data_IF_093629187764
#
_entry.id   IF_093629187764
#
_cell.length_a   1.000
_cell.length_b   1.000
_cell.length_c   1.000
_cell.angle_alpha   90.00
_cell.angle_beta   90.00
_cell.angle_gamma   90.00
#
_symmetry.space_group_name_H-M   'P 1'
#
loop_
_entity.id
_entity.type
_entity.pdbx_description
1 polymer ?
#
# COMPACT_ATOMS: atom_id res chain seq x y z
N UNK A 1 -5.59 25.18 -3.37
CA UNK A 1 -3.60 25.14 -3.40
C UNK A 1 -3.54 24.22 -4.19
N UNK A 2 -2.64 24.35 -4.61
CA UNK A 2 -1.32 23.36 -5.34
C UNK A 2 -1.70 23.52 -6.85
N UNK A 3 -0.70 22.49 -7.55
CA UNK A 3 -0.65 22.45 -8.87
C UNK A 3 -2.05 21.98 -9.56
N UNK A 4 -2.75 22.34 -10.74
CA UNK A 4 -3.06 21.39 -11.58
C UNK A 4 -2.50 20.47 -12.22
N UNK A 5 -3.16 18.87 -12.57
CA UNK A 5 -2.52 17.94 -12.97
C UNK A 5 -2.21 18.59 -14.51
N UNK A 6 -2.56 19.15 -15.08
CA UNK A 6 -2.26 20.18 -16.73
C UNK A 6 -0.69 20.76 -16.44
N UNK A 7 -0.33 21.36 -15.18
CA UNK A 7 1.25 21.85 -15.10
C UNK A 7 2.17 21.07 -14.86
N UNK A 8 1.40 19.27 -14.92
CA UNK A 8 2.35 17.91 -14.22
C UNK A 8 2.73 17.54 -15.39
N UNK A 9 3.98 17.07 -15.44
CA UNK A 9 4.38 16.05 -16.42
C UNK A 9 4.35 14.45 -15.57
N UNK A 10 3.57 13.42 -15.98
CA UNK A 10 3.91 12.17 -15.31
C UNK A 10 4.89 11.20 -16.48
N UNK A 11 5.98 10.83 -16.22
CA UNK A 11 6.87 9.99 -16.52
C UNK A 11 6.92 8.37 -15.90
N UNK A 12 5.89 7.27 -16.89
CA UNK A 12 6.18 6.06 -16.31
C UNK A 12 7.41 5.52 -16.61
N UNK A 13 8.15 4.86 -15.35
CA UNK A 13 9.31 4.69 -15.16
C UNK A 13 9.17 3.37 -14.51
N UNK A 14 8.24 2.12 -14.68
CA UNK A 14 8.16 1.19 -14.29
C UNK A 14 8.76 0.23 -13.31
N UNK A 15 9.48 0.69 -13.15
CA UNK A 15 10.54 -0.64 -11.33
C UNK A 15 10.81 0.43 -10.57
N UNK A 16 10.65 0.38 -9.21
CA UNK A 16 11.08 1.41 -8.49
C UNK A 16 12.90 1.73 -8.37
N UNK A 17 13.31 1.17 -8.80
CA UNK A 17 14.97 0.95 -9.11
C UNK A 17 15.48 1.91 -10.37
N UNK A 18 14.27 2.34 -11.32
CA UNK A 18 14.82 3.24 -12.34
C UNK A 18 14.24 4.56 -11.97
N UNK A 19 13.24 4.32 -11.09
CA UNK A 19 12.09 6.05 -10.30
C UNK A 19 13.57 6.65 -9.35
N UNK A 20 14.11 5.58 -8.44
CA UNK A 20 15.29 6.06 -7.94
C UNK A 20 16.34 6.71 -8.57
N UNK A 21 16.83 6.13 -9.44
CA UNK A 21 17.64 6.76 -10.59
C UNK A 21 17.14 7.97 -11.32
N UNK A 22 16.19 8.03 -11.37
CA UNK A 22 15.51 9.34 -12.29
C UNK A 22 15.62 10.40 -11.36
N UNK A 23 14.88 10.22 -10.36
CA UNK A 23 15.08 11.21 -8.85
C UNK A 23 16.48 11.60 -8.48
N UNK A 24 17.16 10.97 -8.72
CA UNK A 24 18.47 11.14 -8.12
C UNK A 24 18.86 11.93 -9.66
N UNK A 25 18.99 11.91 -10.85
CA UNK A 25 19.29 12.43 -11.20
C UNK A 25 18.73 13.73 -12.21
N UNK A 26 17.23 14.22 -11.96
CA UNK A 26 16.82 14.90 -11.83
C UNK A 26 16.27 14.87 -13.33
N UNK A 27 15.47 13.43 -13.97
CA UNK A 27 14.90 13.65 -14.95
C UNK A 27 13.81 13.76 -14.41
N UNK A 28 12.77 13.43 -12.89
CA UNK A 28 11.73 13.45 -12.29
C UNK A 28 12.34 14.36 -10.85
N UNK A 29 11.44 15.18 -10.71
CA UNK A 29 11.04 16.49 -9.14
C UNK A 29 10.82 15.70 -8.40
N UNK A 30 9.63 14.95 -8.48
CA UNK A 30 9.25 13.92 -7.08
C UNK A 30 8.81 12.93 -7.49
N UNK A 31 8.39 12.12 -6.36
CA UNK A 31 7.47 10.94 -6.64
C UNK A 31 7.04 10.71 -4.81
N UNK A 32 5.48 10.70 -5.00
CA UNK A 32 5.01 9.78 -3.96
C UNK A 32 5.16 8.12 -3.69
N UNK A 33 5.80 8.09 -2.30
CA UNK A 33 6.01 6.35 -2.08
C UNK A 33 5.63 6.32 -0.39
N UNK A 34 5.75 5.06 -0.67
CA UNK A 34 5.66 4.60 0.78
C UNK A 34 6.96 5.22 1.92
N UNK A 35 7.11 4.98 3.28
CA UNK A 35 7.99 5.57 3.99
C UNK A 35 8.98 4.93 4.15
N UNK A 36 9.04 3.60 3.94
CA UNK A 36 10.63 2.81 3.52
C UNK A 36 11.44 3.01 2.92
N UNK A 37 10.84 3.42 1.30
CA UNK A 37 11.90 4.11 0.60
C UNK A 37 12.04 5.59 0.68
N UNK A 38 11.03 6.11 0.82
CA UNK A 38 11.09 7.67 1.49
C UNK A 38 12.08 8.21 2.48
N UNK A 39 12.26 7.89 3.34
CA UNK A 39 13.29 7.79 4.91
C UNK A 39 14.43 7.35 4.40
N UNK A 40 14.68 6.11 3.07
CA UNK A 40 15.69 5.90 3.18
C UNK A 40 16.43 6.96 1.97
N UNK A 41 16.04 7.41 1.15
CA UNK A 41 16.24 8.11 0.62
C UNK A 41 16.65 9.49 1.05
N UNK A 42 15.87 10.03 1.97
CA UNK A 42 15.93 10.98 2.87
C UNK A 42 17.60 10.96 3.52
N UNK A 43 17.38 9.87 4.51
CA UNK A 43 18.95 9.50 4.97
C UNK A 43 20.23 9.45 4.40
N UNK A 44 19.82 9.04 3.03
CA UNK A 44 20.79 9.12 2.12
C UNK A 44 21.10 10.49 1.50
N UNK A 45 20.71 11.15 1.58
CA UNK A 45 20.82 12.87 0.83
C UNK A 45 20.25 12.40 -0.45
N UNK A 46 19.57 11.77 -0.93
CA UNK A 46 18.86 11.58 -2.60
C UNK A 46 17.74 12.27 -2.22
N UNK A 47 17.29 12.51 -1.80
CA UNK A 47 15.87 12.89 -1.80
C UNK A 47 15.43 14.26 -0.88
N UNK A 48 14.59 14.46 -0.56
CA UNK A 48 14.13 15.65 0.79
C UNK A 48 12.31 15.54 0.66
N UNK A 49 12.29 15.04 1.96
CA UNK A 49 10.28 14.70 2.44
C UNK A 49 9.88 16.22 2.48
N UNK A 50 8.89 16.34 1.33
CA UNK A 50 8.51 17.60 1.48
C UNK A 50 7.07 17.45 1.70
N UNK A 51 6.25 16.58 2.36
CA UNK A 51 5.29 16.40 3.51
C UNK A 51 4.58 14.84 3.19
N UNK A 52 3.87 14.77 4.10
CA UNK A 52 3.22 13.00 3.90
C UNK A 52 1.11 13.71 3.23
N UNK A 53 1.04 12.35 2.82
CA UNK A 53 -0.15 12.30 2.25
C UNK A 53 -1.00 12.29 3.25
N UNK A 54 -0.92 11.76 4.23
CA UNK A 54 -2.17 11.42 5.66
C UNK A 54 -2.19 13.00 5.83
N UNK A 55 -1.01 13.92 5.88
CA UNK A 55 -1.62 15.62 6.47
C UNK A 55 -2.26 15.69 6.10
N UNK A 56 -2.66 15.36 4.44
CA UNK A 56 -4.06 16.10 3.39
C UNK A 56 -4.72 15.17 3.50
N UNK A 57 -5.05 13.80 3.69
CA UNK A 57 -5.94 13.36 3.60
C UNK A 57 -6.39 12.04 4.48
N UNK A 58 -6.88 12.57 5.36
CA UNK A 58 -7.76 11.13 6.54
C UNK A 58 -8.25 10.16 5.83
N UNK A 59 -7.67 9.17 6.81
CA UNK A 59 -7.81 8.02 5.96
C UNK A 59 -7.61 7.13 4.87
N UNK A 60 -6.43 7.59 3.79
CA UNK A 60 -6.83 7.11 2.66
C UNK A 60 -6.41 5.79 2.77
N UNK A 61 -7.25 5.11 2.28
CA UNK A 61 -6.89 3.32 1.35
C UNK A 61 -6.12 3.54 0.81
N UNK A 62 -4.44 2.74 0.67
CA UNK A 62 -3.29 3.03 -0.24
C UNK A 62 -3.94 1.25 -0.91
N UNK A 63 -4.08 0.30 -0.05
CA UNK A 63 -4.27 -1.22 -0.54
C UNK A 63 -5.93 -1.51 -0.33
N UNK A 64 -6.02 -2.83 -1.04
CA UNK A 64 -7.47 -3.17 -1.43
C UNK A 64 -6.39 -4.98 -1.91
N UNK A 65 -7.86 -5.58 -1.38
CA UNK A 65 -7.90 -7.09 -2.25
C UNK A 65 -8.67 -7.35 -3.43
N UNK A 66 -8.14 -7.80 -4.04
CA UNK A 66 -9.25 -7.82 -5.60
C UNK A 66 -9.21 -9.27 -6.03
N UNK A 67 -10.65 -9.51 -6.20
CA UNK A 67 -11.16 -10.75 -7.12
C UNK A 67 -11.37 -11.00 -7.73
N UNK A 68 -11.06 -12.03 -9.00
CA UNK A 68 -12.10 -12.39 -10.09
C UNK A 68 -13.88 -11.94 -10.37
N UNK A 69 -14.22 -12.05 -10.82
CA UNK A 69 -15.62 -11.54 -10.64
C UNK A 69 -16.41 -13.08 -10.34
N UNK A 70 -15.72 -14.07 -11.23
CA UNK A 70 -15.78 -16.16 -10.97
C UNK A 70 -15.63 -16.06 -10.00
N UNK A 71 -14.75 -16.17 -8.97
CA UNK A 71 -14.65 -16.08 -7.59
C UNK A 71 -15.55 -15.28 -6.64
N UNK A 72 -16.16 -14.12 -6.77
CA UNK A 72 -17.19 -13.26 -6.40
C UNK A 72 -18.54 -14.24 -6.47
N UNK A 73 -18.90 -14.52 -7.32
CA UNK A 73 -20.44 -14.58 -7.75
C UNK A 73 -20.58 -16.30 -7.56
N UNK A 74 -19.40 -16.91 -8.07
CA UNK A 74 -19.46 -18.68 -8.06
C UNK A 74 -18.06 -19.32 -7.01
N UNK A 75 -17.74 -18.50 -5.74
CA UNK A 75 -16.60 -19.63 -4.97
C UNK A 75 -16.64 -18.85 -3.91
N UNK A 76 -17.78 -18.09 -3.43
CA UNK A 76 -17.91 -17.45 -2.40
C UNK A 76 -17.25 -17.73 -0.74
N UNK A 77 -17.71 -18.95 -0.85
CA UNK A 77 -17.13 -19.79 0.32
C UNK A 77 -15.88 -20.13 0.47
N UNK A 78 -15.00 -20.22 -0.50
CA UNK A 78 -13.79 -20.25 -1.15
C UNK A 78 -13.10 -19.08 -0.69
N UNK A 79 -13.69 -17.28 -1.47
CA UNK A 79 -13.30 -16.34 -0.99
C UNK A 79 -13.04 -16.03 -0.06
N UNK A 80 -14.09 -16.37 1.45
CA UNK A 80 -14.13 -16.26 2.21
C UNK A 80 -13.40 -17.10 3.09
N UNK A 81 -12.93 -18.38 2.77
CA UNK A 81 -12.35 -18.99 3.85
C UNK A 81 -10.40 -18.42 3.00
N UNK A 82 -10.52 -17.55 2.48
CA UNK A 82 -9.20 -17.02 2.27
C UNK A 82 -9.20 -15.70 3.30
N UNK A 83 -10.67 -15.01 2.92
CA UNK A 83 -10.48 -13.50 3.98
C UNK A 83 -10.39 -14.34 5.29
N UNK A 84 -11.03 -14.49 5.77
CA UNK A 84 -10.89 -15.63 7.19
C UNK A 84 -9.51 -15.75 7.36
N UNK A 85 -8.46 -16.86 6.63
CA UNK A 85 -7.04 -17.17 6.72
C UNK A 85 -6.36 -15.64 7.00
N UNK A 86 -6.40 -14.92 5.79
CA UNK A 86 -6.04 -13.46 5.65
C UNK A 86 -6.20 -12.44 6.99
N UNK A 87 -7.22 -12.54 7.14
CA UNK A 87 -7.59 -11.57 8.46
C UNK A 87 -6.82 -12.19 9.75
N UNK A 88 -6.61 -13.23 9.79
CA UNK A 88 -5.83 -14.26 10.75
C UNK A 88 -4.44 -13.45 10.89
N UNK A 89 -3.94 -13.89 9.54
CA UNK A 89 -2.19 -13.60 9.56
C UNK A 89 -2.62 -11.70 9.57
N UNK A 90 -2.96 -10.75 8.93
CA UNK A 90 -3.51 -9.31 9.78
C UNK A 90 -3.00 -9.21 11.22
N UNK A 91 -4.15 -10.03 11.81
CA UNK A 91 -3.69 -9.72 13.33
C UNK A 91 -2.37 -10.29 13.68
N UNK A 92 -1.84 -11.32 13.37
CA UNK A 92 -0.82 -11.17 13.69
C UNK A 92 0.29 -10.55 13.46
N UNK A 93 0.58 -10.10 11.99
CA UNK A 93 1.36 -9.35 11.57
C UNK A 93 1.37 -7.88 12.50
N UNK A 94 -0.11 -7.65 12.70
CA UNK A 94 -0.01 -6.02 13.11
C UNK A 94 0.54 -6.62 14.86
N UNK A 95 -0.05 -7.38 15.20
CA UNK A 95 0.38 -7.72 17.20
C UNK A 95 1.90 -7.52 17.22
N UNK A 96 2.57 -8.19 16.10
CA UNK A 96 3.82 -8.51 16.30
C UNK A 96 5.31 -7.26 15.21
N UNK A 97 4.33 -6.65 14.19
CA UNK A 97 5.60 -6.35 13.40
C UNK A 97 5.12 -4.83 13.87
N UNK A 98 3.96 -4.34 14.18
CA UNK A 98 3.72 -2.73 14.22
C UNK A 98 3.42 -2.75 15.66
N UNK A 99 2.09 -3.20 16.49
CA UNK A 99 2.06 -3.30 17.88
C UNK A 99 3.50 -3.66 18.99
N UNK A 100 4.56 -4.78 18.34
CA UNK A 100 5.05 -5.27 18.95
C UNK A 100 4.97 -5.92 20.65
N UNK A 101 3.97 -6.34 20.63
CA UNK A 101 3.18 -6.89 21.06
C UNK A 101 3.65 -8.56 21.70
N UNK A 102 4.70 -9.34 21.01
CA UNK A 102 4.83 -10.29 20.83
C UNK A 102 6.71 -10.07 20.93
N UNK A 103 7.42 -8.92 21.46
CA UNK A 103 8.45 -9.47 21.60
C UNK A 103 9.26 -9.33 20.43
N UNK A 104 10.81 -8.98 21.16
CA UNK A 104 11.93 -8.74 19.63
C UNK A 104 11.94 -10.25 18.75
N UNK A 105 11.94 -11.54 19.58
CA UNK A 105 12.49 -12.89 18.97
C UNK A 105 11.24 -13.24 17.93
N UNK A 106 9.78 -12.44 18.28
CA UNK A 106 8.89 -12.62 17.46
C UNK A 106 8.85 -12.00 16.05
N UNK A 107 9.56 -10.40 16.25
CA UNK A 107 9.82 -9.87 15.32
C UNK A 107 10.98 -10.38 14.48
N UNK A 108 11.93 -10.36 15.00
CA UNK A 108 12.98 -11.44 14.50
C UNK A 108 12.79 -12.69 13.23
N UNK A 109 11.86 -13.74 13.96
CA UNK A 109 11.12 -14.68 13.19
C UNK A 109 10.27 -13.97 11.93
N UNK A 110 9.24 -13.02 12.30
CA UNK A 110 8.47 -12.67 11.11
C UNK A 110 8.92 -11.87 9.82
N UNK A 111 10.19 -11.38 10.88
CA UNK A 111 10.97 -10.69 9.50
C UNK A 111 11.85 -11.72 8.72
N UNK A 112 12.35 -12.85 9.06
CA UNK A 112 12.81 -13.60 8.50
C UNK A 112 12.10 -14.82 7.32
N UNK A 113 11.01 -14.82 8.06
CA UNK A 113 9.55 -15.47 7.42
C UNK A 113 9.52 -14.49 5.98
N UNK A 114 9.33 -13.34 6.05
CA UNK A 114 8.60 -12.24 5.01
C UNK A 114 10.33 -11.90 4.08
N UNK A 115 11.16 -12.07 4.41
CA UNK A 115 12.16 -12.20 3.23
C UNK A 115 12.27 -13.04 3.00
N UNK A 116 12.03 -14.62 2.66
CA UNK A 116 11.67 -15.39 1.55
C UNK A 116 10.88 -15.11 0.50
N UNK A 117 10.30 -14.18 0.70
CA UNK A 117 9.49 -13.25 -0.46
C UNK A 117 9.85 -11.96 -0.67
N UNK A 118 10.81 -11.03 -0.03
CA UNK A 118 10.78 -9.61 0.12
C UNK A 118 12.29 -9.30 0.64
N UNK A 119 12.76 -8.61 -0.70
CA UNK A 119 14.15 -8.42 -0.63
C UNK A 119 15.32 -9.69 -0.92
N UNK A 120 14.73 -10.70 -1.88
CA UNK A 120 15.34 -11.86 -1.53
C UNK A 120 16.32 -11.90 -2.67
N UNK A 121 17.13 -10.52 -3.35
CA UNK A 121 18.29 -10.55 -3.58
C UNK A 121 19.13 -9.81 -2.85
N UNK A 122 19.10 -9.59 -1.84
CA UNK A 122 20.01 -9.70 -0.67
C UNK A 122 20.43 -10.21 0.54
N UNK A 123 21.12 -10.11 1.76
CA UNK A 123 21.47 -10.94 2.69
C UNK A 123 20.20 -10.76 3.54
N UNK A 124 20.04 -11.05 4.50
CA UNK A 124 19.00 -11.59 5.90
C UNK A 124 19.47 -9.54 6.34
N UNK A 125 20.54 -9.62 6.36
CA UNK A 125 20.79 -8.51 7.41
C UNK A 125 21.38 -7.37 7.41
N UNK A 126 20.92 -7.27 5.26
CA UNK A 126 21.01 -6.03 5.02
C UNK A 126 19.61 -5.69 4.45
N UNK A 127 18.48 -6.35 4.60
CA UNK A 127 17.20 -6.14 4.39
C UNK A 127 16.17 -6.22 5.57
N UNK A 128 16.63 -6.88 6.76
CA UNK A 128 15.71 -6.99 7.83
C UNK A 128 15.49 -5.63 8.51
N UNK A 129 16.35 -4.83 8.76
CA UNK A 129 15.83 -3.21 8.96
C UNK A 129 15.01 -2.42 7.73
N UNK A 130 14.78 -2.75 6.83
CA UNK A 130 13.98 -2.03 5.97
C UNK A 130 12.71 -2.83 5.69
N UNK A 131 12.43 -4.34 5.89
CA UNK A 131 11.69 -4.84 6.45
C UNK A 131 10.52 -4.69 7.70
N UNK A 132 11.58 -4.56 8.99
CA UNK A 132 10.79 -4.25 10.05
C UNK A 132 10.35 -2.50 10.01
N UNK A 133 10.90 -1.57 9.22
CA UNK A 133 10.80 -0.48 9.45
C UNK A 133 9.89 0.06 8.46
N UNK A 134 9.31 -0.89 7.04
CA UNK A 134 8.56 -0.68 6.37
C UNK A 134 7.12 -1.78 6.74
N UNK A 135 7.02 -2.23 8.07
CA UNK A 135 5.84 -2.62 8.56
C UNK A 135 4.67 -2.04 9.33
N UNK A 136 3.78 -1.55 7.95
CA UNK A 136 2.67 -0.13 8.14
C UNK A 136 1.84 -1.30 9.15
N UNK A 137 0.74 -0.55 9.67
CA UNK A 137 -0.86 -0.90 9.88
C UNK A 137 -1.34 -1.72 8.80
N UNK A 138 -1.73 -3.12 8.74
CA UNK A 138 -2.77 -3.72 7.87
C UNK A 138 -3.98 -3.23 9.03
N UNK A 139 -5.21 -3.12 7.78
CA UNK A 139 -6.37 -2.56 8.57
C UNK A 139 -7.15 -4.06 9.03
N UNK A 140 -7.81 -3.94 10.42
CA UNK A 140 -7.91 -5.41 10.81
C UNK A 140 -9.20 -6.13 10.37
N UNK A 141 -9.12 -7.28 10.27
CA UNK A 141 -10.27 -7.80 9.31
C UNK A 141 -10.40 -7.43 8.13
N UNK A 142 -9.21 -6.92 7.55
CA UNK A 142 -9.17 -6.67 6.10
C UNK A 142 -10.51 -5.50 5.88
N UNK A 143 -10.59 -4.80 6.64
CA UNK A 143 -11.99 -3.84 6.83
C UNK A 143 -11.43 -2.83 5.77
N UNK A 144 -12.26 -2.19 4.74
CA UNK A 144 -12.37 -1.30 3.84
C UNK A 144 -12.97 -0.46 3.75
N UNK A 145 -11.89 1.17 4.19
CA UNK A 145 -12.01 2.58 3.95
C UNK A 145 -13.40 2.89 3.21
N UNK A 146 -14.80 2.54 3.38
CA UNK A 146 -15.58 2.77 1.77
C UNK A 146 -15.44 4.24 1.41
N UNK A 147 -15.49 5.33 2.44
CA UNK A 147 -15.32 6.57 2.34
C UNK A 147 -14.29 6.98 1.07
N UNK A 148 -12.99 6.48 1.62
CA UNK A 148 -11.71 7.03 0.98
C UNK A 148 -11.98 6.60 -0.63
N UNK A 149 -12.35 4.85 -0.42
CA UNK A 149 -12.81 4.51 -2.64
C UNK A 149 -13.58 5.49 -2.98
N UNK A 150 -14.87 5.71 -2.37
CA UNK A 150 -15.42 6.37 -2.79
C UNK A 150 -14.59 8.08 -3.50
N UNK A 151 -14.72 8.85 -2.52
CA UNK A 151 -13.70 9.88 -3.02
C UNK A 151 -12.42 9.64 -4.27
N UNK A 152 -12.07 8.85 -3.87
CA UNK A 152 -10.80 8.15 -5.24
C UNK A 152 -11.52 7.58 -6.16
N UNK A 153 -13.09 7.10 -6.30
CA UNK A 153 -13.25 7.11 -7.59
C UNK A 153 -13.95 8.43 -8.18
N UNK A 154 -14.27 9.04 -7.25
CA UNK A 154 -15.00 9.90 -7.91
C UNK A 154 -13.93 10.91 -8.21
N UNK A 155 -12.95 11.13 -7.61
CA UNK A 155 -11.64 11.68 -8.70
C UNK A 155 -10.83 11.37 -9.74
N UNK A 156 -10.79 10.19 -9.55
CA UNK A 156 -10.43 9.40 -10.69
C UNK A 156 -11.72 9.57 -12.30
N UNK A 157 -12.80 9.92 -11.52
CA UNK A 157 -13.99 10.52 -12.68
C UNK A 157 -13.77 12.02 -13.20
N UNK A 158 -13.39 12.78 -12.56
CA UNK A 158 -12.70 14.03 -12.23
C UNK A 158 -11.39 14.36 -13.28
N UNK A 159 -10.98 13.20 -13.35
CA UNK A 159 -9.46 13.30 -13.99
C UNK A 159 -9.86 12.69 -15.30
N UNK A 160 -10.77 12.11 -16.09
CA UNK A 160 -11.37 11.66 -16.98
C UNK A 160 -10.66 9.80 -16.95
N UNK A 161 -9.86 9.95 -15.65
CA UNK A 161 -9.12 8.39 -15.69
C UNK A 161 -10.08 7.05 -15.60
N UNK A 162 -11.23 7.12 -15.57
CA UNK A 162 -11.89 5.96 -15.75
C UNK A 162 -13.54 6.39 -16.32
N UNK A 163 -14.11 5.41 -17.27
CA UNK A 163 -15.17 5.86 -17.68
C UNK A 163 -16.09 6.78 -16.31
N UNK A 164 -16.94 7.70 -16.82
CA UNK A 164 -17.93 8.30 -15.89
C UNK A 164 -19.22 7.30 -15.63
N UNK A 165 -19.49 5.92 -16.16
CA UNK A 165 -20.32 5.07 -15.70
C UNK A 165 -19.65 4.38 -14.92
N UNK A 166 -18.55 4.11 -14.33
CA UNK A 166 -17.69 3.45 -13.46
C UNK A 166 -18.96 4.00 -12.03
N UNK A 167 -19.02 2.80 -10.62
CA UNK A 167 -19.82 3.24 -9.79
C UNK A 167 -19.45 1.99 -8.72
N UNK A 168 -19.37 2.41 -7.79
CA UNK A 168 -18.86 1.73 -6.10
C UNK A 168 -19.75 0.23 -6.53
N UNK A 169 -20.63 -0.09 -6.78
CA UNK A 169 -21.27 -0.87 -7.03
C UNK A 169 -20.72 -1.88 -7.31
N UNK A 170 -20.23 -1.77 -8.94
CA UNK A 170 -19.62 -1.94 -9.94
C UNK A 170 -18.07 -2.76 -8.83
N UNK A 171 -17.71 -2.01 -8.68
CA UNK A 171 -16.09 -1.97 -8.09
C UNK A 171 -15.88 -2.74 -6.75
N UNK A 172 -17.01 -2.73 -5.89
CA UNK A 172 -16.73 -2.86 -4.35
C UNK A 172 -18.29 -4.33 -4.46
N UNK A 173 -18.11 -5.52 -3.76
CA UNK A 173 -19.00 -6.40 -2.94
C UNK A 173 -18.75 -6.45 -1.66
N UNK A 174 -19.51 -5.36 -1.00
CA UNK A 174 -19.74 -5.05 0.25
C UNK A 174 -19.73 -6.03 0.82
N UNK A 175 -20.56 -7.25 0.60
CA UNK A 175 -20.79 -8.79 1.62
C UNK A 175 -19.79 -9.21 1.75
N UNK A 176 -18.38 -9.26 1.06
CA UNK A 176 -17.24 -9.64 1.71
C UNK A 176 -16.63 -9.80 3.56
N UNK A 177 -16.53 -8.20 3.31
CA UNK A 177 -15.57 -7.55 4.42
C UNK A 177 -16.46 -6.55 4.77
N UNK A 178 -16.47 -6.11 6.21
CA UNK A 178 -16.88 -4.79 6.96
C UNK A 178 -16.17 -3.64 6.34
N UNK A 179 -17.17 -2.28 5.59
CA UNK A 179 -16.97 -1.13 5.12
C UNK A 179 -17.12 0.39 6.61
N UNK A 180 -16.45 0.89 6.56
CA UNK A 180 -16.48 1.98 7.52
C UNK A 180 -15.91 3.41 6.41
#
# INVERSE_FOLDING_TARGET
EGFSSKQMSLKPLQKVGAIIGALKSGQIDAWSIVPHIAKALHKSGGAKIIGDVADYIDGYQITTIFTSKNNADNKRALTKKFLGAYSKGIKEFNDVMVDKKRGAGAIEATTRLIHKYVYTSRPYEKAAGSIQAGSMRLQPDGRLNLTSVKHQLDWFKSEKLVPGSASIKNLVDTSYVKTY
#
